data_IF_469401876047
#
_entry.id   IF_469401876047
#
_cell.length_a   1.000
_cell.length_b   1.000
_cell.length_c   1.000
_cell.angle_alpha   90.00
_cell.angle_beta   90.00
_cell.angle_gamma   90.00
#
_symmetry.space_group_name_H-M   'P 1'
#
loop_
_entity.id
_entity.type
_entity.pdbx_description
1 polymer ?
#
# COMPACT_ATOMS: atom_id res chain seq x y z
N UNK A 1 1.65 -70.82 2.76
CA UNK A 1 0.93 -69.27 3.40
C UNK A 1 1.89 -68.84 3.77
N UNK A 2 1.97 -67.53 2.83
CA UNK A 2 2.65 -66.79 2.84
C UNK A 2 2.46 -65.41 2.94
N UNK A 3 2.78 -64.75 3.66
CA UNK A 3 2.32 -63.50 4.40
C UNK A 3 3.00 -62.29 3.51
N UNK A 4 2.10 -61.17 2.94
CA UNK A 4 2.54 -60.44 2.14
C UNK A 4 1.95 -59.10 3.01
N UNK A 5 3.41 -58.91 3.60
CA UNK A 5 3.60 -57.58 4.10
C UNK A 5 3.64 -56.42 3.62
N UNK A 6 2.72 -55.51 3.22
CA UNK A 6 2.04 -54.11 2.18
C UNK A 6 2.67 -52.91 2.96
N UNK A 7 4.12 -52.51 2.76
CA UNK A 7 4.25 -51.53 3.36
C UNK A 7 4.45 -50.23 2.46
N UNK A 8 2.92 -49.36 3.19
CA UNK A 8 2.37 -48.52 2.65
C UNK A 8 3.37 -46.94 2.93
N UNK A 9 4.21 -46.77 2.04
CA UNK A 9 5.39 -45.55 1.97
C UNK A 9 4.41 -44.43 1.65
N UNK A 10 4.12 -43.42 3.09
CA UNK A 10 3.65 -42.07 2.67
C UNK A 10 4.00 -41.28 2.69
N UNK A 11 4.44 -40.84 1.52
CA UNK A 11 5.61 -39.58 1.10
C UNK A 11 4.74 -38.48 1.47
N UNK A 12 5.15 -37.78 2.79
CA UNK A 12 4.62 -36.61 3.26
C UNK A 12 5.56 -35.64 2.69
N UNK A 13 5.29 -34.96 1.45
CA UNK A 13 5.70 -34.13 0.77
C UNK A 13 5.72 -32.80 2.02
N UNK A 14 6.79 -32.54 2.50
CA UNK A 14 6.57 -31.12 3.58
C UNK A 14 6.26 -29.57 2.56
N UNK A 15 5.19 -29.45 2.42
CA UNK A 15 5.01 -27.53 2.46
C UNK A 15 5.81 -26.32 3.19
N UNK A 16 6.95 -26.43 2.38
CA UNK A 16 7.75 -25.37 3.02
C UNK A 16 6.71 -24.21 3.49
N UNK A 17 6.14 -23.55 4.45
CA UNK A 17 5.58 -22.56 4.32
C UNK A 17 6.25 -21.38 4.98
N UNK A 18 6.76 -20.82 3.78
CA UNK A 18 8.13 -19.69 3.69
C UNK A 18 7.16 -18.73 4.72
N UNK A 19 7.01 -18.62 6.16
CA UNK A 19 6.77 -17.36 6.63
C UNK A 19 8.07 -15.82 6.43
N UNK A 20 7.26 -15.22 5.49
CA UNK A 20 7.82 -14.40 5.24
C UNK A 20 7.82 -13.51 6.78
N UNK A 21 9.36 -13.59 6.99
CA UNK A 21 9.64 -12.66 8.44
C UNK A 21 9.48 -11.02 8.03
N UNK A 22 8.34 -10.29 8.26
CA UNK A 22 8.31 -8.92 8.20
C UNK A 22 9.36 -8.41 9.21
N UNK A 23 10.50 -8.31 8.42
CA UNK A 23 11.28 -7.44 9.66
C UNK A 23 10.96 -5.86 9.54
N UNK A 24 10.76 -5.28 11.05
CA UNK A 24 10.30 -3.85 10.99
C UNK A 24 10.71 -3.14 9.99
N UNK A 25 10.55 -2.12 9.36
CA UNK A 25 11.34 -1.34 8.56
C UNK A 25 12.43 -0.26 9.57
N UNK A 26 13.52 -0.02 9.40
CA UNK A 26 14.27 0.74 11.00
C UNK A 26 13.64 2.28 10.76
N UNK A 27 13.49 2.25 11.84
CA UNK A 27 12.81 3.33 12.51
C UNK A 27 13.12 4.82 11.62
N UNK A 28 14.50 4.81 11.37
CA UNK A 28 15.02 6.43 10.24
C UNK A 28 13.95 6.55 9.02
N UNK A 29 13.28 4.92 8.67
CA UNK A 29 12.43 5.31 7.37
C UNK A 29 11.67 5.97 7.41
N UNK A 30 11.20 6.08 8.29
CA UNK A 30 9.68 7.25 9.13
C UNK A 30 10.26 8.52 9.49
N UNK A 31 11.29 9.17 9.78
CA UNK A 31 12.04 10.36 10.38
C UNK A 31 11.59 11.32 9.07
N UNK A 32 12.24 12.53 9.45
CA UNK A 32 12.64 13.71 8.54
C UNK A 32 12.83 13.42 6.75
N UNK A 33 11.78 13.70 6.01
CA UNK A 33 11.82 13.78 4.88
C UNK A 33 11.26 12.21 3.84
N UNK A 34 10.76 11.37 5.44
CA UNK A 34 9.87 10.23 4.77
C UNK A 34 8.75 10.46 4.50
N UNK A 35 8.08 11.61 4.32
CA UNK A 35 6.91 12.32 3.39
C UNK A 35 6.49 13.24 3.02
N UNK A 36 7.33 13.67 1.76
CA UNK A 36 7.06 14.44 0.86
C UNK A 36 6.02 15.46 0.54
N UNK A 37 6.10 16.35 0.17
CA UNK A 37 4.94 17.72 0.17
C UNK A 37 5.62 18.30 -1.55
N UNK A 38 4.26 18.75 -1.96
CA UNK A 38 4.58 19.53 -3.25
C UNK A 38 3.08 20.23 -3.51
N UNK A 39 3.67 21.53 -3.59
CA UNK A 39 2.94 22.50 -3.71
C UNK A 39 1.54 22.59 -2.11
N UNK A 40 2.33 21.98 -1.03
CA UNK A 40 1.50 22.18 0.63
C UNK A 40 1.00 20.52 0.19
N UNK A 41 0.56 19.55 -0.72
CA UNK A 41 0.18 18.14 -0.28
C UNK A 41 0.62 17.17 -0.48
N UNK A 42 0.43 16.35 0.49
CA UNK A 42 1.56 15.17 0.60
C UNK A 42 1.40 14.19 -0.58
N UNK A 43 2.15 14.02 -1.51
CA UNK A 43 2.66 13.22 -2.32
C UNK A 43 3.64 12.12 -3.09
N UNK A 44 3.40 11.18 -2.32
CA UNK A 44 4.52 9.56 -2.42
C UNK A 44 4.63 9.72 -4.31
N UNK A 45 5.64 9.60 -4.84
CA UNK A 45 6.11 8.94 -5.96
C UNK A 45 7.50 8.11 -6.73
N UNK A 46 7.27 7.21 -7.28
CA UNK A 46 8.33 6.26 -7.74
C UNK A 46 8.53 6.50 -8.94
N UNK A 47 9.44 6.17 -10.09
CA UNK A 47 9.57 6.03 -11.31
C UNK A 47 10.10 5.00 -11.54
N UNK A 48 10.08 3.85 -12.22
CA UNK A 48 10.50 2.51 -12.34
C UNK A 48 10.91 2.22 -14.02
N UNK A 49 11.52 1.87 -14.55
CA UNK A 49 12.45 1.03 -16.12
C UNK A 49 11.75 -0.12 -15.48
N UNK A 50 11.25 -0.59 -16.59
CA UNK A 50 10.45 -2.12 -17.06
C UNK A 50 11.23 -2.49 -18.51
N UNK A 51 12.33 -2.90 -18.87
CA UNK A 51 13.07 -3.09 -19.77
C UNK A 51 12.31 -4.15 -20.24
N UNK A 52 12.47 -4.45 -21.41
CA UNK A 52 11.44 -5.37 -22.49
C UNK A 52 9.96 -5.35 -22.42
N UNK A 53 8.84 -4.77 -22.32
CA UNK A 53 7.67 -4.20 -21.68
C UNK A 53 7.27 -3.31 -22.97
N UNK A 54 6.59 -3.20 -23.37
CA UNK A 54 5.57 -2.08 -24.08
C UNK A 54 4.79 -1.66 -23.30
N UNK A 55 4.40 -0.24 -23.35
CA UNK A 55 3.56 0.59 -23.13
C UNK A 55 1.77 -0.14 -22.87
N UNK A 56 1.29 -1.29 -23.77
CA UNK A 56 0.28 -1.71 -23.28
C UNK A 56 0.34 -3.16 -23.01
N UNK A 57 1.64 -3.75 -22.30
CA UNK A 57 2.07 -4.44 -21.47
C UNK A 57 2.03 -4.06 -20.15
N UNK A 58 2.86 -3.28 -19.88
CA UNK A 58 2.80 -2.08 -18.31
C UNK A 58 1.41 -2.31 -18.18
N UNK A 59 0.80 -1.69 -19.10
CA UNK A 59 -0.92 -0.92 -18.67
C UNK A 59 -1.62 -1.86 -18.24
N UNK A 60 -1.48 -3.23 -19.23
CA UNK A 60 -2.31 -4.20 -19.05
C UNK A 60 -1.92 -4.91 -17.53
N UNK A 61 -0.60 -4.90 -16.89
CA UNK A 61 -0.33 -5.16 -15.83
C UNK A 61 -0.72 -4.67 -14.68
N UNK A 62 -0.60 -3.20 -14.64
CA UNK A 62 -0.53 -2.84 -13.57
C UNK A 62 -2.27 -2.74 -13.50
N UNK A 63 -3.32 -2.27 -14.00
CA UNK A 63 -4.32 -2.51 -14.78
C UNK A 63 -4.95 -3.38 -13.79
N UNK A 64 -4.39 -4.59 -13.75
CA UNK A 64 -4.70 -6.18 -13.41
C UNK A 64 -4.75 -6.18 -11.81
N UNK A 65 -3.54 -5.68 -11.39
CA UNK A 65 -2.89 -5.07 -10.29
C UNK A 65 -3.47 -4.35 -9.29
N UNK A 66 -3.92 -3.26 -10.04
CA UNK A 66 -5.01 -2.16 -9.26
C UNK A 66 -6.32 -2.96 -9.23
N UNK A 67 -6.89 -3.81 -10.33
CA UNK A 67 -8.33 -4.09 -10.17
C UNK A 67 -8.43 -4.89 -9.15
N UNK A 68 -7.37 -6.22 -8.79
CA UNK A 68 -7.33 -7.52 -8.11
C UNK A 68 -7.16 -7.55 -7.03
N UNK A 69 -5.58 -6.20 -6.61
CA UNK A 69 -5.40 -6.26 -5.14
C UNK A 69 -5.22 -4.92 -4.46
N UNK A 70 -6.38 -3.64 -5.31
CA UNK A 70 -6.19 -2.42 -4.47
C UNK A 70 -8.04 -2.57 -4.39
N UNK A 71 -8.86 -2.35 -5.78
CA UNK A 71 -10.32 -2.16 -6.27
C UNK A 71 -10.91 -3.23 -4.65
N UNK A 72 -10.61 -4.91 -5.43
CA UNK A 72 -10.95 -5.80 -4.66
C UNK A 72 -10.19 -6.33 -3.64
N UNK A 73 -8.92 -5.84 -3.18
CA UNK A 73 -8.33 -6.41 -2.31
C UNK A 73 -8.88 -6.72 -0.72
N UNK A 74 -7.98 -7.63 0.35
CA UNK A 74 -8.92 -7.91 1.13
C UNK A 74 -9.29 -6.57 2.13
N UNK A 75 -8.90 -5.56 2.07
CA UNK A 75 -8.63 -4.63 3.50
C UNK A 75 -9.61 -3.09 2.16
N UNK A 76 -9.82 -3.54 0.77
CA UNK A 76 -10.48 -2.23 0.47
C UNK A 76 -12.05 -2.54 0.82
N UNK A 77 -12.89 -1.38 0.43
CA UNK A 77 -13.95 -0.77 1.16
C UNK A 77 -14.57 0.28 -0.13
N UNK A 78 -15.73 -0.37 0.01
CA UNK A 78 -16.80 0.44 -1.49
C UNK A 78 -16.31 2.21 -0.69
N UNK A 79 -16.64 3.18 -1.72
CA UNK A 79 -16.22 3.35 -3.66
C UNK A 79 -15.13 2.47 -4.05
N UNK A 80 -14.03 1.97 -4.15
CA UNK A 80 -13.37 1.46 -4.50
C UNK A 80 -12.86 1.34 -5.70
N UNK A 81 -12.25 2.11 -7.01
CA UNK A 81 -12.72 1.86 -8.32
C UNK A 81 -11.48 2.41 -8.78
N UNK A 82 -11.12 1.83 -10.28
CA UNK A 82 -10.70 2.63 -11.35
C UNK A 82 -11.17 3.98 -11.61
N UNK A 83 -10.81 4.92 -11.88
CA UNK A 83 -11.39 6.08 -12.49
C UNK A 83 -11.01 6.99 -13.80
N UNK A 84 -9.63 6.28 -14.09
CA UNK A 84 -9.33 6.26 -15.79
C UNK A 84 -8.67 5.38 -15.76
N UNK A 85 -9.09 4.93 -17.34
CA UNK A 85 -7.94 3.55 -17.70
C UNK A 85 -7.84 4.22 -19.71
N UNK A 86 -6.87 4.89 -19.91
CA UNK A 86 -6.71 5.65 -20.85
C UNK A 86 -5.23 4.41 -21.18
N UNK A 87 -5.61 3.63 -22.43
CA UNK A 87 -3.76 2.88 -22.31
C UNK A 87 -3.21 3.49 -23.82
N UNK A 88 -4.04 4.06 -24.15
CA UNK A 88 -3.16 4.87 -25.53
C UNK A 88 -2.58 6.38 -25.29
N UNK A 89 -3.20 6.85 -23.85
CA UNK A 89 -2.35 7.60 -23.58
C UNK A 89 -1.45 7.82 -22.38
N UNK A 90 -0.94 6.28 -21.84
CA UNK A 90 -0.98 5.36 -20.96
C UNK A 90 -0.85 5.79 -19.28
N UNK A 91 -2.22 6.54 -19.25
CA UNK A 91 -3.18 6.98 -17.69
C UNK A 91 -3.96 6.16 -17.35
N UNK A 92 -3.18 5.69 -16.38
CA UNK A 92 -4.13 4.65 -15.38
C UNK A 92 -4.33 5.36 -13.58
N UNK A 93 -5.58 5.47 -13.35
CA UNK A 93 -6.35 5.99 -11.82
C UNK A 93 -7.01 5.60 -11.26
N UNK A 94 -7.14 5.49 -9.94
CA UNK A 94 -8.21 5.47 -9.09
C UNK A 94 -8.31 5.51 -7.96
N UNK A 95 -9.68 5.37 -7.17
CA UNK A 95 -9.69 6.12 -6.27
C UNK A 95 -9.72 4.92 -5.47
N UNK A 96 -9.59 4.76 -4.29
CA UNK A 96 -8.75 3.53 -3.44
C UNK A 96 -9.02 4.00 -1.86
N UNK A 97 -10.31 3.62 -1.47
CA UNK A 97 -10.53 3.33 0.00
C UNK A 97 -10.19 2.31 0.45
N UNK A 98 -9.68 2.30 1.86
CA UNK A 98 -9.08 1.01 2.72
C UNK A 98 -9.06 0.83 4.16
N UNK A 99 -9.54 -0.07 4.52
CA UNK A 99 -8.64 -0.37 6.57
C UNK A 99 -7.33 -0.27 6.57
N UNK A 100 -6.93 1.17 6.92
CA UNK A 100 -5.68 0.94 7.19
C UNK A 100 -5.22 0.26 9.07
N UNK A 101 -4.82 -0.69 9.22
CA UNK A 101 -4.92 -1.47 10.38
C UNK A 101 -3.67 -0.51 11.08
N UNK A 102 -4.34 -0.21 12.71
CA UNK A 102 -3.43 0.19 13.31
C UNK A 102 -2.50 -1.73 13.94
N UNK A 103 -4.35 -2.34 14.32
CA UNK A 103 -4.11 -3.38 15.57
C UNK A 103 -5.07 -4.51 15.01
N UNK A 104 -4.86 -5.04 15.03
CA UNK A 104 -5.65 -6.35 14.71
C UNK A 104 -5.40 -7.36 15.56
N UNK A 105 -6.43 -7.73 16.32
CA UNK A 105 -6.61 -9.20 17.62
C UNK A 105 -7.87 -9.75 17.29
N UNK A 106 -7.69 -10.86 17.85
CA UNK A 106 -9.21 -11.53 18.33
C UNK A 106 -9.81 -10.04 19.20
N UNK A 107 -9.19 -9.47 20.15
CA UNK A 107 -10.37 -8.80 21.11
C UNK A 107 -10.27 -7.08 20.77
N UNK A 108 -9.28 -6.65 19.34
CA UNK A 108 -9.17 -5.19 19.51
C UNK A 108 -9.12 -5.26 17.52
N UNK A 109 -9.32 -4.13 17.65
CA UNK A 109 -9.55 -4.05 16.21
C UNK A 109 -9.63 -2.27 15.82
N UNK A 110 -8.26 -1.67 15.47
CA UNK A 110 -8.36 -0.47 15.34
C UNK A 110 -7.47 0.12 14.22
N UNK A 111 -8.71 0.44 13.48
CA UNK A 111 -8.18 0.62 11.65
C UNK A 111 -8.85 2.18 11.32
N UNK A 112 -8.09 3.06 10.42
CA UNK A 112 -8.35 4.05 9.99
C UNK A 112 -8.90 3.39 8.73
N UNK A 113 -10.30 4.24 8.28
CA UNK A 113 -10.19 4.50 6.60
C UNK A 113 -9.49 5.08 6.14
N UNK A 114 -8.54 4.72 5.09
CA UNK A 114 -7.43 5.29 3.94
C UNK A 114 -7.99 5.67 2.50
N UNK A 115 -8.34 6.93 2.45
CA UNK A 115 -8.99 7.05 1.09
C UNK A 115 -7.55 7.62 0.24
N UNK A 116 -7.20 7.20 -1.02
CA UNK A 116 -6.08 7.85 -1.38
C UNK A 116 -6.11 7.91 -3.11
N UNK A 117 -5.81 8.80 -3.47
CA UNK A 117 -5.81 7.96 -5.25
C UNK A 117 -4.37 8.08 -5.77
N UNK A 118 -4.20 6.66 -6.67
CA UNK A 118 -2.83 5.98 -7.12
C UNK A 118 -2.89 6.35 -8.76
N UNK A 119 -2.14 7.21 -9.16
CA UNK A 119 -2.29 7.47 -10.27
C UNK A 119 -0.91 6.58 -11.56
N UNK A 120 -0.81 5.99 -12.10
CA UNK A 120 0.31 5.16 -13.04
C UNK A 120 0.42 6.37 -14.52
N UNK A 121 1.54 6.99 -14.54
CA UNK A 121 2.00 7.64 -16.48
C UNK A 121 2.55 5.85 -16.57
N UNK A 122 2.43 6.00 -18.06
CA UNK A 122 2.72 4.62 -18.45
C UNK A 122 3.56 4.82 -20.02
N UNK A 123 4.47 4.44 -20.30
CA UNK A 123 5.43 4.83 -21.59
C UNK A 123 6.00 2.96 -21.81
N UNK A 124 6.47 3.29 -22.93
CA UNK A 124 7.61 2.12 -23.31
C UNK A 124 8.67 1.66 -22.61
N UNK A 125 8.59 0.25 -21.68
CA UNK A 125 9.87 0.56 -20.78
C UNK A 125 9.66 1.44 -19.31
N UNK A 126 8.66 1.66 -18.97
CA UNK A 126 8.90 2.82 -18.15
C UNK A 126 7.24 2.91 -17.62
N UNK A 127 7.41 2.95 -16.02
CA UNK A 127 6.33 3.56 -15.49
C UNK A 127 6.27 4.77 -14.35
N UNK A 128 5.72 5.99 -14.23
CA UNK A 128 5.85 6.61 -13.27
C UNK A 128 4.27 6.38 -11.94
N UNK A 129 4.16 6.15 -10.66
CA UNK A 129 3.60 5.51 -9.73
C UNK A 129 3.37 7.34 -8.68
N UNK A 130 2.17 7.04 -8.60
CA UNK A 130 2.47 8.85 -7.58
C UNK A 130 0.73 8.52 -7.03
N UNK A 131 1.37 8.40 -5.59
CA UNK A 131 -0.26 8.62 -4.47
C UNK A 131 -0.03 10.04 -4.06
N UNK A 132 -1.55 10.46 -4.06
CA UNK A 132 -2.18 11.67 -3.85
C UNK A 132 -3.14 11.90 -3.29
N UNK A 133 -3.71 13.09 -2.49
CA UNK A 133 -5.40 13.37 -2.16
C UNK A 133 -5.15 12.25 -0.78
N UNK A 134 -4.38 12.02 0.06
CA UNK A 134 -4.28 11.10 1.38
C UNK A 134 -5.25 11.68 2.11
N UNK A 135 -6.39 11.13 2.86
CA UNK A 135 -7.03 10.92 3.89
C UNK A 135 -7.55 10.08 4.70
N UNK A 136 -7.72 10.24 6.22
CA UNK A 136 -7.97 9.22 6.78
C UNK A 136 -9.79 9.79 7.43
N UNK A 137 -10.23 8.86 7.97
CA UNK A 137 -11.28 8.73 8.45
C UNK A 137 -11.23 7.74 9.49
N UNK A 138 -11.34 8.25 11.26
CA UNK A 138 -10.82 7.77 12.20
C UNK A 138 -11.76 7.79 13.29
N UNK A 139 -12.76 7.03 12.89
CA UNK A 139 -14.29 6.78 13.80
C UNK A 139 -13.80 7.08 15.54
N UNK A 140 -12.90 7.05 15.86
CA UNK A 140 -12.78 7.88 17.50
C UNK A 140 -12.19 8.93 17.55
N UNK A 141 -11.94 9.74 16.50
CA UNK A 141 -11.99 11.14 16.35
C UNK A 141 -13.01 12.19 15.44
N UNK A 142 -14.07 11.02 15.68
CA UNK A 142 -15.10 11.70 14.51
C UNK A 142 -16.08 12.11 15.33
N UNK A 143 -16.92 13.51 15.11
CA UNK A 143 -17.88 14.15 15.60
C UNK A 143 -19.31 13.93 14.68
N UNK A 144 -20.04 13.92 15.20
CA UNK A 144 -21.31 13.95 14.56
C UNK A 144 -21.83 15.06 13.83
N UNK A 145 -22.03 15.04 12.56
CA UNK A 145 -22.15 16.19 12.14
C UNK A 145 -21.25 17.10 11.56
N UNK A 146 -20.00 17.04 11.40
CA UNK A 146 -19.09 17.26 11.11
C UNK A 146 -18.24 16.58 9.87
N UNK A 147 -17.16 17.24 9.46
CA UNK A 147 -16.36 16.87 8.11
C UNK A 147 -15.41 16.12 8.78
N UNK A 148 -15.15 14.97 9.25
CA UNK A 148 -14.12 13.72 10.22
C UNK A 148 -13.21 13.60 9.09
N UNK A 149 -12.72 14.17 7.69
CA UNK A 149 -11.74 13.88 7.10
C UNK A 149 -10.70 14.34 7.68
N UNK A 150 -9.60 13.51 8.02
CA UNK A 150 -8.17 14.17 8.48
C UNK A 150 -6.93 14.04 7.12
N UNK A 151 -7.06 15.39 6.51
CA UNK A 151 -5.93 15.66 5.18
C UNK A 151 -4.51 14.86 5.93
N UNK A 152 -3.67 14.25 4.90
CA UNK A 152 -2.17 14.08 5.27
C UNK A 152 -1.44 14.72 5.55
N UNK A 153 -1.83 16.39 4.91
CA UNK A 153 -1.04 17.56 4.89
C UNK A 153 -1.11 17.72 6.83
N UNK A 154 -1.89 17.64 7.40
CA UNK A 154 -2.35 17.77 8.83
C UNK A 154 -2.26 17.11 9.76
N UNK A 155 -1.74 15.89 9.63
CA UNK A 155 -1.36 14.60 10.06
C UNK A 155 -0.21 14.28 9.67
N UNK A 156 0.24 13.79 8.72
CA UNK A 156 1.53 12.92 8.86
C UNK A 156 2.77 13.49 8.08
N UNK A 157 2.75 14.81 8.51
CA UNK A 157 4.10 15.69 7.81
C UNK A 157 5.06 15.66 9.03
N UNK A 158 5.97 16.05 8.73
CA UNK A 158 7.26 16.00 9.39
C UNK A 158 7.12 16.81 10.64
N UNK A 159 6.20 18.35 10.27
CA UNK A 159 5.47 18.87 11.44
C UNK A 159 4.43 18.86 12.15
N UNK A 160 3.97 17.57 12.06
CA UNK A 160 2.70 17.14 12.79
C UNK A 160 2.85 15.68 13.59
N UNK A 161 4.03 14.85 12.88
CA UNK A 161 4.02 13.39 12.84
C UNK A 161 5.47 13.45 13.83
N UNK A 162 6.11 14.12 13.84
CA UNK A 162 7.58 14.38 15.07
C UNK A 162 7.53 15.30 15.74
N UNK A 163 8.50 14.46 16.63
CA UNK A 163 8.95 16.32 17.59
C UNK A 163 9.70 16.88 17.07
N UNK A 164 10.05 18.46 17.97
CA UNK A 164 10.72 19.29 17.03
C UNK A 164 11.94 19.06 16.48
N UNK A 165 12.75 18.20 16.46
CA UNK A 165 14.24 17.49 16.30
C UNK A 165 13.97 16.83 15.35
N UNK A 166 12.97 16.45 15.17
CA UNK A 166 12.75 15.21 13.65
C UNK A 166 12.86 13.58 13.98
N UNK A 167 13.37 13.70 15.53
CA UNK A 167 14.02 12.55 15.90
C UNK A 167 13.16 11.47 16.09
N UNK A 168 11.98 11.82 16.50
CA UNK A 168 11.26 10.70 17.26
C UNK A 168 9.57 11.50 16.63
N UNK A 169 8.96 9.80 16.36
CA UNK A 169 7.75 9.86 16.20
C UNK A 169 7.05 10.27 17.23
N UNK A 170 5.31 11.09 17.11
CA UNK A 170 4.53 11.37 17.98
C UNK A 170 4.02 10.03 18.37
N UNK A 171 2.72 10.08 19.47
CA UNK A 171 2.08 8.51 19.59
C UNK A 171 1.63 8.18 18.70
N UNK A 172 0.32 9.26 18.06
CA UNK A 172 -0.62 9.23 17.56
C UNK A 172 -0.49 9.03 15.73
N UNK A 173 -0.33 10.90 15.12
CA UNK A 173 0.32 11.03 14.50
C UNK A 173 1.46 10.13 13.66
N UNK A 174 2.29 10.02 14.21
CA UNK A 174 3.60 9.29 14.19
C UNK A 174 3.65 7.93 14.02
N UNK A 175 3.43 7.36 15.00
CA UNK A 175 3.78 5.83 15.76
C UNK A 175 2.52 4.89 14.80
N UNK A 176 1.38 5.93 14.57
CA UNK A 176 -0.19 4.93 13.83
C UNK A 176 -0.18 5.39 12.53
N UNK A 177 -0.41 6.73 12.38
CA UNK A 177 -0.66 7.03 11.10
C UNK A 177 0.18 6.92 9.72
N UNK A 178 1.15 7.63 10.17
CA UNK A 178 2.55 8.49 9.72
C UNK A 178 3.40 6.51 9.40
N UNK A 179 3.56 5.54 9.80
CA UNK A 179 4.71 5.11 9.86
C UNK A 179 3.71 3.70 9.24
N UNK A 180 2.23 3.55 9.43
CA UNK A 180 1.24 2.29 8.70
C UNK A 180 0.47 3.55 7.17
N UNK A 181 1.50 4.60 6.62
CA UNK A 181 0.76 4.89 5.62
C UNK A 181 2.03 4.74 5.12
N UNK A 182 3.09 5.03 5.15
CA UNK A 182 4.54 4.50 4.49
C UNK A 182 4.46 3.04 4.54
N UNK A 183 4.38 2.22 5.03
CA UNK A 183 4.16 1.04 4.93
C UNK A 183 3.60 0.23 3.92
N UNK A 184 2.33 0.77 3.55
CA UNK A 184 1.52 0.97 3.01
C UNK A 184 1.62 1.84 1.87
N UNK A 185 2.50 2.32 1.61
CA UNK A 185 2.89 3.65 0.24
C UNK A 185 3.66 2.01 -0.33
N UNK A 186 4.78 1.86 0.39
CA UNK A 186 6.06 0.64 0.19
C UNK A 186 5.03 -0.70 -0.15
N UNK A 187 4.49 -0.98 0.37
CA UNK A 187 3.54 -2.31 -0.24
C UNK A 187 3.13 -1.95 -1.70
N UNK A 188 2.15 -0.96 -1.58
CA UNK A 188 1.71 -0.61 -2.92
C UNK A 188 2.56 -0.23 -3.99
N UNK A 189 3.92 0.09 -4.35
CA UNK A 189 4.56 0.56 -5.13
C UNK A 189 5.39 -0.50 -5.59
N UNK A 190 5.66 -1.51 -4.18
CA UNK A 190 6.54 -2.96 -5.13
C UNK A 190 5.91 -3.76 -5.27
N UNK A 191 4.12 -3.71 -5.12
CA UNK A 191 3.19 -5.07 -5.55
C UNK A 191 3.16 -4.21 -7.09
N UNK A 192 3.67 -3.11 -7.49
CA UNK A 192 2.97 -2.78 -8.76
C UNK A 192 4.54 -2.68 -9.32
N UNK A 193 5.68 -2.70 -9.23
CA UNK A 193 6.66 -3.49 -9.34
C UNK A 193 6.77 -4.80 -9.45
N UNK A 194 6.09 -5.79 -8.62
CA UNK A 194 6.45 -7.13 -8.90
C UNK A 194 5.42 -7.51 -10.42
N UNK A 195 3.98 -7.02 -10.33
CA UNK A 195 3.30 -6.94 -11.18
C UNK A 195 3.82 -7.01 -12.70
N UNK A 196 4.79 -6.08 -12.67
CA UNK A 196 5.51 -5.86 -13.68
C UNK A 196 6.58 -6.75 -14.32
N UNK A 197 7.36 -7.13 -13.26
CA UNK A 197 8.05 -8.62 -13.24
C UNK A 197 9.68 -8.09 -12.54
N UNK A 198 9.62 -6.72 -11.97
CA UNK A 198 10.54 -6.70 -11.21
C UNK A 198 10.89 -7.42 -10.00
N UNK A 199 12.00 -7.56 -9.72
CA UNK A 199 12.24 -8.14 -8.02
C UNK A 199 12.09 -7.37 -7.27
N UNK A 200 11.94 -8.10 -5.80
CA UNK A 200 11.57 -7.44 -4.61
C UNK A 200 12.77 -6.65 -4.20
#
# INVERSE_FOLDING_TARGET
>A
MKNLLLLLCMCFTGMSLSAQHNNPSPITNYLIGAVPTVNGQVVFSESRSVSGLTQAQIFDRLKSYVAEKMVKGADAVPPSRITEASPEEGILAASIVENLWFKRTALVADAAQFHYQIVFKISNGHYEAMLRHLRYLYEPMSTPGMDNMLPAEEWITDREALNKQGTRLTRVAGRKFRVKTIDRKDAIFRGAAQACGLPQ
#
